data_IF_058626940978
#
_entry.id   IF_058626940978
#
_cell.length_a   1.000
_cell.length_b   1.000
_cell.length_c   1.000
_cell.angle_alpha   90.00
_cell.angle_beta   90.00
_cell.angle_gamma   90.00
#
_symmetry.space_group_name_H-M   'P 1'
#
loop_
_entity.id
_entity.type
_entity.pdbx_description
1 polymer ?
#
# COMPACT_ATOMS: atom_id res chain seq x y z
N UNK A 1 24.73 23.14 -20.48
CA UNK A 1 23.99 22.32 -19.72
C UNK A 1 23.04 21.17 -19.30
N UNK A 2 23.13 20.07 -19.65
CA UNK A 2 22.34 19.36 -19.71
C UNK A 2 21.22 18.87 -18.77
N UNK A 3 20.29 19.74 -18.67
CA UNK A 3 19.01 18.74 -18.14
C UNK A 3 18.90 17.18 -18.35
N UNK A 4 19.35 16.16 -18.07
CA UNK A 4 19.26 14.76 -17.60
C UNK A 4 17.51 14.98 -16.78
N UNK A 5 17.15 14.59 -18.04
CA UNK A 5 15.46 14.51 -17.95
C UNK A 5 15.02 13.90 -15.87
N UNK A 6 14.84 14.05 -15.51
CA UNK A 6 13.97 13.22 -14.37
C UNK A 6 13.35 12.27 -15.02
N UNK A 7 13.34 10.95 -15.29
CA UNK A 7 12.23 9.79 -15.53
C UNK A 7 11.61 9.45 -14.36
N UNK A 8 10.47 10.07 -14.22
CA UNK A 8 8.94 10.28 -13.31
C UNK A 8 8.97 8.54 -13.65
N UNK A 9 9.51 7.88 -12.32
CA UNK A 9 9.34 6.54 -11.83
C UNK A 9 7.33 6.58 -12.08
N UNK A 10 7.61 5.00 -12.84
CA UNK A 10 5.84 4.87 -12.70
C UNK A 10 6.20 3.61 -11.82
N UNK A 11 4.64 3.37 -11.37
CA UNK A 11 4.59 1.93 -10.60
C UNK A 11 4.91 0.66 -11.26
N UNK A 12 5.07 1.08 -13.01
CA UNK A 12 5.19 -0.46 -13.40
C UNK A 12 7.12 -0.56 -13.57
N UNK A 13 8.01 0.66 -13.16
CA UNK A 13 9.18 0.77 -13.20
C UNK A 13 9.74 0.43 -11.63
N UNK A 14 8.66 0.87 -10.92
CA UNK A 14 9.19 0.14 -9.64
C UNK A 14 9.14 -0.56 -9.74
N UNK A 15 7.96 -1.22 -9.48
CA UNK A 15 7.52 -2.90 -9.69
C UNK A 15 8.24 -3.99 -10.69
N UNK A 16 8.97 -3.46 -11.64
CA UNK A 16 9.78 -4.03 -12.42
C UNK A 16 11.17 -4.24 -11.82
N UNK A 17 11.77 -3.37 -10.77
CA UNK A 17 12.76 -3.13 -10.06
C UNK A 17 12.87 -4.07 -8.96
N UNK A 18 11.45 -4.11 -8.53
CA UNK A 18 11.89 -5.21 -6.88
C UNK A 18 11.38 -6.75 -7.82
N UNK A 19 10.75 -6.51 -9.09
CA UNK A 19 10.90 -8.27 -9.35
C UNK A 19 11.90 -8.65 -9.87
N UNK A 20 13.14 -7.77 -10.50
CA UNK A 20 14.64 -7.91 -10.72
C UNK A 20 15.51 -8.52 -9.52
N UNK A 21 15.32 -7.50 -8.36
CA UNK A 21 15.80 -8.19 -7.15
C UNK A 21 15.63 -9.11 -6.89
N UNK A 22 14.06 -9.62 -6.75
CA UNK A 22 13.94 -10.86 -6.22
C UNK A 22 14.29 -12.42 -7.24
N UNK A 23 14.66 -12.23 -8.53
CA UNK A 23 15.81 -12.88 -9.07
C UNK A 23 15.07 -13.32 -10.52
N UNK A 24 13.59 -12.39 -10.89
CA UNK A 24 12.88 -12.73 -11.73
C UNK A 24 13.41 -12.13 -13.20
N UNK A 25 13.61 -12.37 -14.41
CA UNK A 25 13.99 -11.73 -15.70
C UNK A 25 12.81 -11.51 -16.32
N UNK A 26 12.05 -10.43 -16.43
CA UNK A 26 11.23 -9.81 -17.35
C UNK A 26 11.52 -9.24 -18.71
N UNK A 27 11.53 -9.50 -19.37
CA UNK A 27 11.62 -9.29 -20.71
C UNK A 27 10.29 -8.07 -21.47
N UNK A 28 9.26 -8.36 -20.99
CA UNK A 28 8.30 -7.58 -21.54
C UNK A 28 7.53 -6.21 -20.76
N UNK A 29 7.42 -5.06 -21.02
CA UNK A 29 7.13 -4.38 -20.42
C UNK A 29 5.41 -4.51 -19.67
N UNK A 30 5.69 -4.32 -18.21
CA UNK A 30 4.98 -4.34 -17.74
C UNK A 30 3.60 -3.02 -17.54
N UNK A 31 2.57 -3.02 -17.95
CA UNK A 31 1.61 -1.86 -17.09
C UNK A 31 0.69 -2.32 -15.96
N UNK A 32 1.16 -1.90 -15.38
CA UNK A 32 -0.30 -2.22 -14.13
C UNK A 32 -1.32 -0.93 -14.44
N UNK A 33 -2.30 -1.84 -14.28
CA UNK A 33 -3.34 -0.23 -14.29
C UNK A 33 -4.01 -0.02 -12.55
N UNK A 34 -3.74 -0.87 -11.67
CA UNK A 34 -4.26 -0.80 -10.56
C UNK A 34 -3.94 -1.81 -9.45
N UNK A 35 -3.42 -1.58 -8.74
CA UNK A 35 -3.31 -2.79 -7.47
C UNK A 35 -4.50 -3.49 -6.94
N UNK A 36 -5.00 -4.40 -6.75
CA UNK A 36 -6.08 -5.46 -5.90
C UNK A 36 -5.95 -6.17 -5.55
N UNK A 37 -6.28 -6.38 -4.00
CA UNK A 37 -6.37 -7.30 -3.01
C UNK A 37 -7.58 -8.49 -3.31
N UNK A 38 -8.92 -8.38 -3.70
CA UNK A 38 -10.08 -8.23 -4.22
C UNK A 38 -9.89 -9.55 -5.36
N UNK A 39 -10.17 -10.67 -5.38
CA UNK A 39 -9.95 -12.11 -6.71
C UNK A 39 -10.84 -11.08 -7.62
N UNK A 40 -12.55 -10.60 -6.91
CA UNK A 40 -13.68 -10.61 -7.87
C UNK A 40 -13.43 -9.09 -8.80
N UNK A 41 -12.28 -7.90 -8.04
CA UNK A 41 -12.11 -6.79 -8.86
C UNK A 41 -10.96 -7.22 -9.60
N UNK A 42 -10.30 -8.20 -9.96
CA UNK A 42 -8.98 -8.54 -10.93
C UNK A 42 -9.74 -8.24 -12.32
N UNK A 43 -9.35 -7.85 -13.22
CA UNK A 43 -9.02 -7.26 -14.63
C UNK A 43 -7.55 -7.30 -15.10
N UNK A 44 -7.57 -7.31 -16.04
CA UNK A 44 -6.82 -7.49 -17.69
C UNK A 44 -5.65 -6.35 -16.99
N UNK A 45 -4.27 -7.03 -16.87
CA UNK A 45 -3.37 -5.64 -16.50
C UNK A 45 -3.24 -5.07 -14.85
N UNK A 46 -4.51 -5.74 -13.98
CA UNK A 46 -4.00 -5.25 -12.70
C UNK A 46 -3.52 -6.13 -11.99
N UNK A 47 -2.29 -5.23 -10.86
CA UNK A 47 -1.68 -6.32 -10.11
C UNK A 47 -2.43 -6.70 -9.06
N UNK A 48 -2.49 -8.33 -9.19
CA UNK A 48 -3.19 -9.42 -7.91
C UNK A 48 -2.27 -9.23 -6.91
N UNK A 49 -2.41 -8.82 -5.46
CA UNK A 49 -1.62 -9.15 -4.26
C UNK A 49 -2.42 -10.11 -3.49
N UNK A 50 -1.87 -11.35 -3.71
CA UNK A 50 -2.77 -12.95 -2.84
C UNK A 50 -1.97 -12.43 -1.52
N UNK A 51 -3.15 -12.35 -0.98
CA UNK A 51 -3.33 -12.26 0.67
C UNK A 51 -4.61 -12.71 1.41
N UNK A 52 -4.35 -12.89 2.71
CA UNK A 52 -5.29 -14.19 3.46
C UNK A 52 -5.84 -14.76 2.88
N UNK A 53 -5.32 -15.66 2.52
CA UNK A 53 -6.08 -17.16 1.18
C UNK A 53 -6.26 -17.12 0.12
N UNK A 54 -5.78 -15.41 -0.68
CA UNK A 54 -5.96 -15.06 -2.04
C UNK A 54 -5.34 -15.91 -2.92
N UNK A 55 -3.80 -16.47 -2.32
CA UNK A 55 -3.10 -17.44 -3.08
C UNK A 55 -4.27 -18.55 -3.50
N UNK A 56 -4.87 -19.20 -3.45
CA UNK A 56 -5.87 -19.89 -4.29
C UNK A 56 -6.84 -19.46 -5.18
N UNK A 57 -6.91 -17.90 -5.43
CA UNK A 57 -7.55 -17.12 -6.91
C UNK A 57 -6.32 -17.15 -7.59
N UNK A 58 -4.48 -17.22 -7.05
CA UNK A 58 -3.84 -17.06 -8.02
C UNK A 58 -4.05 -16.85 -10.19
N UNK A 59 -4.20 -18.71 -10.18
CA UNK A 59 -4.58 -18.87 -11.24
C UNK A 59 -6.07 -18.41 -11.77
N UNK A 60 -6.80 -18.06 -11.32
CA UNK A 60 -8.11 -17.31 -11.98
C UNK A 60 -7.71 -16.01 -12.40
N UNK A 61 -6.61 -14.98 -11.51
CA UNK A 61 -6.39 -14.13 -11.82
C UNK A 61 -5.26 -13.64 -12.53
N UNK A 62 -4.73 -14.68 -13.28
CA UNK A 62 -3.80 -14.51 -14.09
C UNK A 62 -4.50 -15.45 -15.44
N UNK A 63 -5.57 -15.83 -15.51
CA UNK A 63 -6.32 -16.34 -16.58
C UNK A 63 -7.32 -14.68 -17.39
N UNK A 64 -7.40 -14.27 -16.31
CA UNK A 64 -7.74 -12.63 -16.48
C UNK A 64 -7.20 -12.05 -17.07
N UNK A 65 -5.45 -11.95 -16.87
CA UNK A 65 -4.72 -11.59 -17.32
C UNK A 65 -4.04 -10.29 -16.83
N UNK A 66 -4.01 -10.95 -15.64
CA UNK A 66 -3.32 -9.87 -14.51
C UNK A 66 -1.73 -10.17 -13.87
N UNK A 67 -0.99 -9.43 -13.43
CA UNK A 67 0.52 -9.82 -12.97
C UNK A 67 0.01 -10.46 -10.98
N UNK A 68 0.40 -11.45 -10.82
CA UNK A 68 0.43 -11.76 -9.51
C UNK A 68 1.53 -11.86 -8.73
N UNK A 69 1.39 -11.73 -7.16
CA UNK A 69 2.19 -11.55 -6.58
C UNK A 69 1.49 -12.87 -5.50
N UNK A 70 2.18 -14.27 -5.44
CA UNK A 70 2.05 -14.86 -4.44
C UNK A 70 2.99 -15.49 -3.46
N UNK A 71 2.70 -15.78 -2.37
CA UNK A 71 3.93 -16.50 -1.18
C UNK A 71 3.52 -17.93 -0.91
N UNK A 72 2.63 -18.97 -1.86
CA UNK A 72 2.06 -20.28 -1.42
C UNK A 72 3.05 -20.95 -2.52
N UNK A 73 4.27 -21.44 -2.10
CA UNK A 73 5.23 -22.18 -2.57
C UNK A 73 4.52 -23.82 -3.32
N UNK A 74 3.71 -24.08 -2.93
CA UNK A 74 3.10 -25.32 -3.24
C UNK A 74 2.32 -25.24 -4.45
N UNK A 75 1.66 -23.85 -4.61
CA UNK A 75 1.14 -23.35 -5.87
C UNK A 75 2.25 -23.19 -7.21
N UNK A 76 2.42 -24.19 -8.50
CA UNK A 76 3.07 -24.17 -9.17
C UNK A 76 2.64 -22.90 -10.08
N UNK A 77 2.69 -22.16 -10.45
CA UNK A 77 2.34 -21.10 -11.58
C UNK A 77 3.55 -20.42 -11.98
N UNK A 78 5.35 -21.06 -12.18
CA UNK A 78 6.45 -20.53 -12.39
C UNK A 78 6.21 -20.61 -14.18
N UNK A 79 5.74 -21.72 -14.89
CA UNK A 79 5.18 -21.16 -16.56
C UNK A 79 4.38 -20.15 -16.95
N UNK A 80 3.86 -19.42 -16.17
CA UNK A 80 3.30 -18.03 -16.55
C UNK A 80 4.02 -16.64 -16.12
N UNK A 81 4.71 -15.98 -17.16
CA UNK A 81 5.51 -14.94 -17.53
C UNK A 81 4.91 -13.54 -16.32
N UNK A 82 3.80 -13.78 -16.03
CA UNK A 82 2.95 -12.34 -14.95
C UNK A 82 2.86 -13.10 -13.65
N UNK A 83 3.55 -14.56 -13.07
CA UNK A 83 3.60 -14.71 -12.17
C UNK A 83 4.86 -14.58 -11.18
N UNK A 84 4.90 -14.24 -10.01
CA UNK A 84 5.63 -13.52 -8.99
C UNK A 84 5.79 -14.42 -7.64
N UNK A 85 6.43 -15.40 -7.50
CA UNK A 85 6.55 -16.09 -6.15
C UNK A 85 7.28 -15.08 -5.16
N UNK A 86 6.90 -14.76 -4.25
CA UNK A 86 7.92 -14.12 -3.00
C UNK A 86 7.64 -14.96 -1.57
N UNK A 87 8.73 -14.37 -0.93
CA UNK A 87 8.28 -15.00 0.74
C UNK A 87 7.54 -14.55 1.81
N UNK A 88 6.71 -13.24 0.83
CA UNK A 88 6.16 -13.01 1.55
C UNK A 88 5.53 -11.38 0.95
N UNK A 89 3.84 -11.77 0.40
CA UNK A 89 3.13 -11.06 -0.44
C UNK A 89 2.97 -9.39 0.14
N UNK A 90 2.42 -9.64 1.62
CA UNK A 90 2.64 -8.37 2.50
C UNK A 90 3.00 -7.66 2.27
N UNK A 91 4.91 -7.90 2.82
CA UNK A 91 6.06 -7.81 2.71
C UNK A 91 6.26 -6.46 1.37
N UNK A 92 6.05 -7.78 0.37
CA UNK A 92 6.49 -7.08 -0.96
C UNK A 92 5.06 -5.88 -1.19
N UNK A 93 3.93 -6.14 -1.05
CA UNK A 93 2.97 -4.99 -1.22
C UNK A 93 3.71 -3.29 -0.35
N UNK A 94 4.09 -3.51 0.90
CA UNK A 94 4.55 -2.48 1.73
C UNK A 94 5.82 -2.26 1.06
N UNK A 95 6.70 -2.65 0.59
CA UNK A 95 8.23 -2.33 -0.21
C UNK A 95 7.42 -1.27 -1.33
N UNK A 96 6.92 -2.11 -2.24
CA UNK A 96 5.97 -1.43 -3.31
C UNK A 96 5.39 -0.22 -2.70
N UNK A 97 4.46 -0.14 -2.10
CA UNK A 97 3.77 1.08 -1.48
C UNK A 97 4.62 2.34 -1.00
N UNK A 98 5.74 1.85 -0.56
CA UNK A 98 6.73 2.72 0.05
C UNK A 98 7.78 3.41 -0.88
N UNK A 99 8.56 2.85 -1.74
CA UNK A 99 8.79 3.46 -3.35
C UNK A 99 7.90 4.07 -4.00
N UNK A 100 6.40 3.43 -4.19
CA UNK A 100 5.75 4.79 -4.85
C UNK A 100 5.29 5.86 -3.65
N UNK A 101 5.49 5.78 -2.88
CA UNK A 101 5.17 7.01 -1.89
C UNK A 101 6.23 7.95 -2.05
N UNK A 102 7.48 7.90 -2.44
CA UNK A 102 8.66 8.64 -2.76
C UNK A 102 8.65 8.80 -4.12
N UNK A 103 7.89 8.34 -4.72
CA UNK A 103 7.54 8.90 -6.15
C UNK A 103 6.62 10.55 -6.43
N UNK A 104 6.23 10.30 -5.79
CA UNK A 104 4.64 11.10 -5.39
C UNK A 104 4.93 12.57 -4.54
N UNK A 105 4.56 13.70 -5.39
CA UNK A 105 4.62 14.58 -4.62
C UNK A 105 3.73 14.99 -4.05
N UNK A 106 3.03 14.43 -2.70
CA UNK A 106 1.71 14.50 -1.86
C UNK A 106 2.35 15.31 -0.39
N UNK A 107 1.07 15.42 -0.21
CA UNK A 107 1.25 16.03 1.94
C UNK A 107 0.29 14.56 2.00
N UNK A 108 1.11 14.00 3.07
CA UNK A 108 0.62 12.97 3.66
C UNK A 108 0.60 13.44 5.36
N UNK A 109 -0.61 13.33 5.75
CA UNK A 109 -1.59 13.49 7.00
C UNK A 109 -1.51 12.12 7.78
N UNK A 110 -0.46 12.10 8.93
CA UNK A 110 -0.91 10.39 9.41
C UNK A 110 -1.86 10.81 10.86
N UNK A 111 -2.67 10.36 11.19
CA UNK A 111 -3.59 10.03 11.99
C UNK A 111 -3.75 8.94 13.10
N UNK A 112 -3.05 9.65 14.07
CA UNK A 112 -3.43 8.12 15.35
C UNK A 112 -4.14 8.36 16.82
N UNK A 113 -4.18 7.54 17.29
CA UNK A 113 -4.58 7.80 18.61
C UNK A 113 -5.66 6.43 19.16
N UNK A 114 -6.21 6.63 20.52
CA UNK A 114 -7.07 5.55 21.11
C UNK A 114 -8.58 5.64 20.19
N UNK A 115 -8.95 7.06 20.61
CA UNK A 115 -10.69 7.47 19.76
C UNK A 115 -10.32 8.06 18.83
N UNK A 116 -11.55 8.85 18.22
CA UNK A 116 -11.31 9.36 17.02
C UNK A 116 -10.89 9.75 16.14
N UNK A 117 -10.10 8.78 15.65
CA UNK A 117 -9.02 8.82 14.25
C UNK A 117 -9.77 9.21 13.38
N UNK A 118 -10.74 8.72 13.00
CA UNK A 118 -12.04 8.19 11.55
C UNK A 118 -12.39 9.65 11.36
N UNK A 119 -12.67 10.24 12.56
CA UNK A 119 -13.81 11.20 12.79
C UNK A 119 -12.78 12.50 12.51
N UNK A 120 -11.40 12.58 13.33
CA UNK A 120 -11.08 13.67 12.68
C UNK A 120 -9.71 13.35 10.97
N UNK A 121 -9.90 12.04 10.64
CA UNK A 121 -9.38 11.74 9.56
C UNK A 121 -10.17 12.67 8.23
N UNK A 122 -11.56 12.05 8.73
CA UNK A 122 -12.99 13.01 7.82
C UNK A 122 -13.15 14.37 8.09
N UNK A 123 -12.84 14.91 9.07
CA UNK A 123 -13.11 16.51 9.03
C UNK A 123 -11.46 16.99 8.33
N UNK A 124 -10.59 16.78 8.40
CA UNK A 124 -9.27 16.98 7.90
C UNK A 124 -9.70 17.00 6.43
N UNK A 125 -9.88 15.56 5.53
CA UNK A 125 -10.22 15.63 4.53
C UNK A 125 -11.26 16.45 4.14
N UNK A 126 -12.37 16.56 4.72
CA UNK A 126 -12.87 17.62 4.05
C UNK A 126 -13.17 19.07 3.33
N UNK A 127 -11.96 19.47 5.23
CA UNK A 127 -11.56 20.84 5.10
C UNK A 127 -10.64 20.92 3.46
N UNK A 128 -9.61 20.42 3.58
CA UNK A 128 -8.72 20.02 2.54
C UNK A 128 -8.98 20.06 1.21
N UNK A 129 -10.13 19.44 1.52
CA UNK A 129 -10.47 18.87 -0.20
C UNK A 129 -11.18 20.01 -0.78
N UNK A 130 -11.68 21.16 0.21
CA UNK A 130 -12.29 22.47 -0.52
C UNK A 130 -11.54 23.34 -1.33
N UNK A 131 -10.15 22.93 -1.57
CA UNK A 131 -9.51 23.57 -2.17
C UNK A 131 -8.44 22.45 -2.78
N UNK A 132 -8.30 21.50 -2.25
CA UNK A 132 -6.96 20.42 -3.20
C UNK A 132 -7.78 19.36 -3.36
N UNK A 133 -7.23 18.28 -4.39
CA UNK A 133 -7.06 17.24 -4.69
C UNK A 133 -6.75 15.95 -3.93
N UNK A 134 -7.45 15.47 -3.19
CA UNK A 134 -6.67 14.02 -2.39
C UNK A 134 -7.49 13.21 -2.52
N UNK A 135 -7.01 11.82 -1.40
CA UNK A 135 -7.45 10.52 -0.69
C UNK A 135 -7.64 10.28 0.81
N UNK A 136 -8.03 9.58 0.95
CA UNK A 136 -8.30 9.17 2.62
C UNK A 136 -8.38 7.77 2.86
N UNK A 137 -7.59 7.19 4.12
CA UNK A 137 -8.08 6.10 3.87
C UNK A 137 -9.45 5.78 4.19
N UNK A 138 -10.10 4.97 3.14
CA UNK A 138 -11.34 3.92 3.37
C UNK A 138 -11.69 3.07 4.43
N UNK A 139 -12.84 3.26 4.77
CA UNK A 139 -13.56 2.29 5.94
C UNK A 139 -12.59 1.71 6.55
N UNK A 140 -11.69 0.40 7.02
CA UNK A 140 -10.81 0.24 8.02
C UNK A 140 -9.06 -0.42 7.30
N UNK A 141 -9.07 0.49 6.57
CA UNK A 141 -7.90 0.11 5.75
C UNK A 141 -6.49 0.66 6.67
N UNK A 142 -6.58 0.50 7.77
CA UNK A 142 -6.03 1.76 8.90
C UNK A 142 -4.83 0.83 9.36
N UNK A 143 -4.11 -0.27 8.84
CA UNK A 143 -3.04 -1.42 9.06
C UNK A 143 -2.55 -1.80 8.20
N UNK A 144 -0.91 -2.49 9.11
CA UNK A 144 0.18 -3.09 7.74
C UNK A 144 -0.26 -3.74 6.36
N UNK A 145 -1.39 -3.41 6.55
CA UNK A 145 -2.21 -4.04 5.03
C UNK A 145 -2.82 -2.78 4.19
N UNK A 146 -3.63 -2.54 4.85
CA UNK A 146 -4.55 -1.60 4.32
C UNK A 146 -4.28 -0.26 3.86
N UNK A 147 -2.92 0.30 4.74
CA UNK A 147 -2.18 1.40 4.88
C UNK A 147 -1.66 1.40 3.62
N UNK A 148 -0.61 0.51 3.63
CA UNK A 148 -0.12 0.08 1.94
C UNK A 148 -0.47 0.36 0.74
N UNK A 149 -2.00 -0.38 1.02
CA UNK A 149 -3.28 -0.78 -0.32
C UNK A 149 -3.59 0.79 -0.23
N UNK A 150 -4.02 1.88 0.28
CA UNK A 150 -4.37 3.20 0.45
C UNK A 150 -3.19 3.64 -0.58
N UNK A 151 -2.36 3.88 -0.03
CA UNK A 151 -0.79 4.61 -0.77
C UNK A 151 -0.79 3.89 -2.07
N UNK A 152 -0.63 2.68 -2.62
CA UNK A 152 -1.00 2.06 -3.89
C UNK A 152 -2.16 2.82 -4.92
N UNK A 153 -3.52 3.71 -3.93
CA UNK A 153 -4.38 4.32 -4.91
C UNK A 153 -4.29 5.36 -5.10
N UNK A 154 -3.29 6.13 -5.06
CA UNK A 154 -2.59 7.62 -4.92
C UNK A 154 -2.92 7.97 -6.61
N UNK A 155 -2.90 9.22 -6.84
CA UNK A 155 -2.62 9.19 -8.24
C UNK A 155 -0.96 10.45 -8.24
N UNK A 156 -0.64 10.80 -9.14
CA UNK A 156 0.41 11.58 -9.37
C UNK A 156 -0.07 13.04 -8.82
N UNK A 157 -1.17 13.65 -9.30
CA UNK A 157 -2.31 14.71 -9.54
C UNK A 157 -2.56 14.75 -8.15
N UNK A 158 -2.81 13.75 -7.15
CA UNK A 158 -3.16 14.19 -6.27
C UNK A 158 -2.37 14.86 -5.43
N UNK A 159 -3.28 15.86 -4.33
CA UNK A 159 -2.35 17.25 -3.49
C UNK A 159 -1.96 17.03 -2.28
N UNK A 160 -2.85 15.72 -1.92
CA UNK A 160 -2.60 15.36 0.06
C UNK A 160 -3.40 13.98 0.32
N UNK A 161 -3.20 13.33 0.98
CA UNK A 161 -3.43 11.90 1.26
C UNK A 161 -3.90 12.16 3.16
N UNK A 162 -5.03 11.95 3.32
CA UNK A 162 -5.24 11.50 4.94
C UNK A 162 -5.27 10.21 5.38
N UNK A 163 -3.99 9.63 5.90
CA UNK A 163 -4.15 8.08 6.55
C UNK A 163 -4.32 8.02 7.88
N UNK A 164 -5.36 7.24 8.32
CA UNK A 164 -5.46 6.69 9.64
C UNK A 164 -4.89 5.32 9.57
N UNK A 165 -4.08 5.47 10.76
CA UNK A 165 -3.11 4.60 11.19
C UNK A 165 -3.66 4.25 12.89
N UNK A 166 -4.22 2.86 12.71
CA UNK A 166 -4.74 1.83 13.89
C UNK A 166 -3.14 1.07 14.33
N UNK A 167 -3.33 0.65 14.92
CA UNK A 167 -2.52 0.25 16.14
C UNK A 167 -3.23 -1.13 17.10
N UNK A 168 -2.70 -2.00 17.50
CA UNK A 168 -3.22 -3.46 18.13
C UNK A 168 -2.09 -3.60 19.11
N UNK A 169 -0.54 -3.88 18.88
CA UNK A 169 0.52 -3.75 19.54
C UNK A 169 1.59 -2.98 19.10
N UNK A 170 2.83 -3.00 19.72
CA UNK A 170 3.85 -2.89 20.34
C UNK A 170 4.50 -2.44 18.01
N UNK A 171 5.21 -1.49 17.94
CA UNK A 171 5.87 -1.05 16.40
C UNK A 171 4.83 -0.82 15.40
N UNK A 172 3.90 -1.34 15.63
CA UNK A 172 2.73 -1.09 14.44
C UNK A 172 2.69 0.36 13.92
N UNK A 173 2.26 1.64 14.82
CA UNK A 173 2.77 2.51 14.06
C UNK A 173 3.55 3.18 13.40
N UNK A 174 4.86 2.67 14.34
CA UNK A 174 6.27 2.91 13.35
C UNK A 174 6.41 2.41 12.02
N UNK A 175 5.80 0.77 12.29
CA UNK A 175 5.90 0.53 10.23
C UNK A 175 4.97 0.89 9.85
N UNK A 176 3.50 1.75 10.28
CA UNK A 176 3.10 2.28 9.62
C UNK A 176 3.42 3.74 8.91
N UNK A 177 4.20 4.27 9.43
CA UNK A 177 4.83 5.64 9.67
C UNK A 177 6.00 5.42 8.35
N UNK A 178 6.96 4.77 8.86
CA UNK A 178 7.69 3.85 7.87
C UNK A 178 7.32 3.75 6.53
N UNK A 179 6.32 3.36 6.22
CA UNK A 179 5.81 3.18 4.85
C UNK A 179 5.13 4.31 4.50
N UNK A 180 4.73 5.08 4.74
CA UNK A 180 4.32 6.40 4.62
C UNK A 180 4.75 7.54 4.66
N UNK A 181 5.76 7.67 5.46
CA UNK A 181 6.72 8.86 5.62
C UNK A 181 5.70 10.14 5.85
N UNK A 182 4.57 10.18 6.85
CA UNK A 182 3.75 11.55 6.80
C UNK A 182 4.53 12.67 6.94
N UNK A 183 4.11 13.90 6.45
CA UNK A 183 4.43 15.30 6.85
C UNK A 183 3.84 15.86 7.98
N UNK A 184 3.31 15.33 8.06
CA UNK A 184 2.24 15.60 9.48
C UNK A 184 1.44 14.74 10.55
N UNK A 185 1.81 14.86 11.46
CA UNK A 185 0.89 13.43 12.56
C UNK A 185 0.08 14.24 13.29
N UNK A 186 -0.70 13.40 13.81
CA UNK A 186 -1.82 13.95 14.68
C UNK A 186 -2.02 13.01 15.20
N UNK A 187 -2.04 13.20 16.81
CA UNK A 187 -2.39 12.15 17.59
C UNK A 187 -3.77 12.75 18.66
N UNK A 188 -5.01 12.07 18.45
CA UNK A 188 -5.79 12.75 18.86
C UNK A 188 -5.89 12.07 20.57
N UNK A 189 -5.71 11.56 20.91
CA UNK A 189 -5.56 10.78 22.26
C UNK A 189 -4.89 10.47 22.76
N UNK A 190 -4.22 9.98 24.01
CA UNK A 190 -3.77 8.52 24.57
C UNK A 190 -4.61 8.57 25.83
N UNK A 191 -5.33 6.96 25.10
CA UNK A 191 -6.29 6.61 26.39
C UNK A 191 -6.15 5.03 26.69
N UNK A 192 -7.07 4.10 27.41
CA UNK A 192 -6.85 2.94 27.79
C UNK A 192 -7.82 2.48 26.65
N UNK A 193 -6.71 1.73 25.51
CA UNK A 193 -7.04 1.07 24.79
C UNK A 193 -5.49 0.09 24.02
N UNK A 194 -6.14 -1.47 23.73
CA UNK A 194 -5.68 -2.42 23.60
C UNK A 194 -4.32 -2.51 24.62
N UNK A 195 -4.82 -2.46 25.78
CA UNK A 195 -4.17 -2.72 27.09
C UNK A 195 -3.57 -4.09 27.28
N UNK A 196 -4.73 -5.52 26.58
CA UNK A 196 -4.45 -6.74 26.79
C UNK A 196 -2.78 -6.70 25.98
N UNK A 197 -2.13 -6.40 24.88
CA UNK A 197 -1.26 -5.89 24.16
C UNK A 197 -0.35 -5.07 24.73
N UNK A 198 -0.72 -3.70 24.88
CA UNK A 198 0.33 -2.95 25.30
C UNK A 198 0.54 -2.55 26.64
N UNK A 199 -0.40 -3.77 28.02
CA UNK A 199 0.10 -3.49 28.94
C UNK A 199 -0.66 -2.12 29.79
N UNK A 200 0.08 -1.50 29.75
CA UNK A 200 -0.20 0.16 30.34
C UNK A 200 -0.03 1.26 29.12
N UNK A 201 -0.75 2.30 29.57
CA UNK A 201 -1.13 3.95 28.76
C UNK A 201 0.20 4.41 28.58
N UNK A 202 1.18 4.22 29.18
CA UNK A 202 2.44 4.71 29.03
C UNK A 202 3.44 4.44 27.75
N UNK A 203 3.11 2.64 27.09
CA UNK A 203 3.43 2.06 26.42
C UNK A 203 2.94 2.50 25.08
#
# INVERSE_FOLDING_TARGET
MLCIGDKIMDIDNIFSSLIKEIGYQNNKTVVINKVVMNSKEVEKNNLFVAIRGGNAYANEALEKGAFVIYDDNTINLNSNPNSFLVDDSVKFMQKLAHQWRNTLNIKIIGITGSNGKTTVKDMVFQLLSTKYKGKKTEGNYNNHIGLPFTLLRSEKNDDFMVLEMGMSDFGEIELLAKISEPNIGIITNIGDSHLEFLKTREN
#
